data_IF_994799096247
#
_entry.id   IF_994799096247
#
_cell.length_a   1.000
_cell.length_b   1.000
_cell.length_c   1.000
_cell.angle_alpha   90.00
_cell.angle_beta   90.00
_cell.angle_gamma   90.00
#
_symmetry.space_group_name_H-M   'P 1'
#
loop_
_entity.id
_entity.type
_entity.pdbx_description
1 polymer ?
#
# COMPACT_ATOMS: atom_id res chain seq x y z
N UNK A 1 -12.50 2.60 6.75
CA UNK A 1 -13.85 2.26 7.80
C UNK A 1 -12.43 2.03 8.93
N UNK A 2 -11.54 1.93 9.07
CA UNK A 2 -10.36 1.77 10.17
C UNK A 2 -10.27 3.28 11.12
N UNK A 3 -10.18 4.16 9.96
CA UNK A 3 -10.05 5.57 11.15
C UNK A 3 -11.03 5.70 11.60
N UNK A 4 -12.22 6.21 10.91
CA UNK A 4 -13.56 6.15 11.60
C UNK A 4 -13.57 5.34 13.01
N UNK A 5 -13.52 3.76 12.81
CA UNK A 5 -13.42 2.78 13.96
C UNK A 5 -12.51 3.41 14.81
N UNK A 6 -11.24 4.17 14.68
CA UNK A 6 -10.36 4.66 15.73
C UNK A 6 -10.39 6.06 16.28
N UNK A 7 -11.43 6.48 15.84
CA UNK A 7 -12.52 7.88 16.07
C UNK A 7 -13.41 7.46 16.92
N UNK A 8 -14.28 6.50 17.14
CA UNK A 8 -14.76 6.10 17.80
C UNK A 8 -14.94 4.95 19.06
N UNK A 9 -13.56 4.70 19.06
CA UNK A 9 -13.06 3.37 20.03
C UNK A 9 -11.60 4.08 20.45
N UNK A 10 -11.06 4.92 20.21
CA UNK A 10 -9.63 4.87 20.49
C UNK A 10 -10.23 6.71 21.80
N UNK A 11 -10.05 6.20 23.14
CA UNK A 11 -10.10 7.88 23.52
C UNK A 11 -8.96 8.73 22.98
N UNK A 12 -7.83 8.81 23.10
CA UNK A 12 -6.90 9.85 22.72
C UNK A 12 -6.64 10.14 21.25
N UNK A 13 -7.52 9.51 20.35
CA UNK A 13 -7.60 10.21 18.81
C UNK A 13 -7.54 12.05 18.91
N UNK A 14 -6.41 11.89 17.99
CA UNK A 14 -5.95 13.71 17.40
C UNK A 14 -6.01 13.79 16.05
N UNK A 15 -6.86 13.08 15.21
CA UNK A 15 -6.77 13.96 14.01
C UNK A 15 -7.74 15.03 13.86
N UNK A 16 -8.88 15.34 14.29
CA UNK A 16 -9.73 16.10 14.26
C UNK A 16 -10.85 16.50 16.04
N UNK A 17 -10.85 17.71 16.09
CA UNK A 17 -12.13 17.86 17.63
C UNK A 17 -12.81 17.09 17.52
N UNK A 18 -13.23 15.99 17.95
CA UNK A 18 -14.45 15.26 18.08
C UNK A 18 -15.57 16.05 18.47
N UNK A 19 -15.79 17.39 19.36
CA UNK A 19 -16.60 17.77 20.04
C UNK A 19 -17.04 17.31 20.95
N UNK A 20 -17.82 15.97 20.57
CA UNK A 20 -18.69 15.42 21.69
C UNK A 20 -18.13 13.66 21.24
N UNK A 21 -17.81 12.72 22.01
CA UNK A 21 -17.70 11.14 22.13
C UNK A 21 -18.53 10.70 22.87
N UNK A 22 -19.89 10.06 22.05
CA UNK A 22 -20.83 9.52 22.86
C UNK A 22 -20.96 7.77 22.88
N UNK A 23 -20.99 7.74 24.07
CA UNK A 23 -21.13 6.36 24.74
C UNK A 23 -21.59 5.26 24.05
N UNK A 24 -21.12 4.47 22.94
CA UNK A 24 -21.85 4.09 21.93
C UNK A 24 -21.75 2.45 22.39
N UNK A 25 -22.24 1.18 21.56
CA UNK A 25 -21.84 0.12 21.41
C UNK A 25 -22.04 -0.10 19.88
N UNK A 26 -20.24 0.38 19.48
CA UNK A 26 -19.97 0.21 18.16
C UNK A 26 -19.62 -1.42 17.61
N UNK A 27 -19.88 -1.06 16.69
CA UNK A 27 -19.44 -3.24 15.83
C UNK A 27 -19.70 -2.81 14.60
N UNK A 28 -18.30 -3.52 13.79
CA UNK A 28 -18.03 -3.68 12.52
C UNK A 28 -19.01 -4.59 12.14
N UNK A 29 -19.27 -5.17 10.58
CA UNK A 29 -19.42 -6.22 10.08
C UNK A 29 -18.62 -7.46 10.18
N UNK A 30 -17.47 -6.91 9.75
CA UNK A 30 -16.10 -7.81 10.16
C UNK A 30 -14.93 -6.84 10.66
N UNK A 31 -14.07 -7.68 11.36
CA UNK A 31 -12.67 -6.94 12.13
C UNK A 31 -12.05 -6.30 10.75
N UNK A 32 -11.21 -4.47 11.19
CA UNK A 32 -11.07 -4.47 10.01
C UNK A 32 -9.85 -4.38 10.02
N UNK A 33 -8.58 -4.27 11.17
CA UNK A 33 -7.61 -4.41 11.37
C UNK A 33 -7.33 -5.56 12.50
N UNK A 34 -6.64 -6.59 12.30
CA UNK A 34 -6.34 -8.29 12.93
C UNK A 34 -5.22 -7.65 14.04
N UNK A 35 -4.30 -6.72 14.00
CA UNK A 35 -3.71 -6.04 14.92
C UNK A 35 -3.37 -5.03 15.85
N UNK A 36 -4.74 -4.20 15.60
CA UNK A 36 -5.13 -3.55 16.07
C UNK A 36 -6.38 -3.84 16.73
N UNK A 37 -6.83 -5.18 16.25
CA UNK A 37 -8.24 -5.56 17.09
C UNK A 37 -9.24 -4.63 16.83
N UNK A 38 -9.41 -4.02 15.45
CA UNK A 38 -10.62 -3.10 15.47
C UNK A 38 -11.64 -3.22 14.36
N UNK A 39 -12.59 -3.06 14.45
CA UNK A 39 -13.32 -2.84 15.78
C UNK A 39 -13.25 -3.79 17.28
N UNK A 40 -13.02 -3.55 18.10
CA UNK A 40 -13.41 -4.69 19.00
C UNK A 40 -14.33 -5.73 19.29
N UNK A 41 -15.32 -5.11 18.52
CA UNK A 41 -16.46 -5.81 18.35
C UNK A 41 -16.89 -5.81 17.09
N UNK A 42 -17.54 -7.30 16.43
CA UNK A 42 -17.67 -7.62 15.20
C UNK A 42 -18.95 -8.94 14.71
N UNK A 43 -19.68 -8.23 13.98
CA UNK A 43 -20.21 -9.40 13.39
C UNK A 43 -20.48 -10.98 12.94
N UNK A 44 -18.60 -10.73 12.29
CA UNK A 44 -18.54 -12.13 11.43
C UNK A 44 -16.66 -12.10 11.56
N UNK A 45 -16.55 -12.63 11.49
CA UNK A 45 -15.46 -13.70 12.15
C UNK A 45 -14.21 -13.31 10.90
N UNK A 46 -13.20 -12.23 10.64
CA UNK A 46 -12.43 -12.03 9.73
C UNK A 46 -11.78 -13.61 9.54
N UNK A 47 -11.62 -13.57 7.99
CA UNK A 47 -10.30 -14.91 7.39
C UNK A 47 -9.17 -14.73 8.18
N UNK A 48 -8.85 -15.76 8.78
CA UNK A 48 -6.98 -16.29 9.29
C UNK A 48 -6.41 -16.16 8.44
N UNK A 49 -5.39 -15.45 8.25
CA UNK A 49 -4.89 -15.24 7.17
C UNK A 49 -3.22 -15.58 7.50
N UNK A 50 -2.94 -16.88 7.44
CA UNK A 50 -1.64 -16.77 8.34
C UNK A 50 -0.54 -17.66 6.80
N UNK A 51 0.69 -17.66 7.26
CA UNK A 51 1.73 -18.34 6.41
C UNK A 51 1.73 -17.39 5.17
N UNK A 52 1.47 -16.34 4.80
CA UNK A 52 1.46 -15.11 3.54
C UNK A 52 3.43 -15.39 2.83
N UNK A 53 3.38 -14.54 1.84
CA UNK A 53 4.34 -14.50 1.18
C UNK A 53 5.20 -13.75 1.72
N UNK A 54 5.10 -12.77 2.36
CA UNK A 54 5.96 -11.94 3.42
C UNK A 54 6.20 -12.09 4.28
N UNK A 55 5.27 -12.77 5.06
CA UNK A 55 5.83 -13.55 6.47
C UNK A 55 7.01 -14.73 6.20
N UNK A 56 6.71 -15.34 5.08
CA UNK A 56 7.62 -16.81 5.08
C UNK A 56 8.80 -16.23 4.68
N UNK A 57 8.46 -15.22 3.48
CA UNK A 57 10.23 -14.33 3.52
C UNK A 57 10.95 -13.84 3.85
N UNK A 58 10.49 -13.34 5.16
CA UNK A 58 10.92 -12.74 6.44
C UNK A 58 11.42 -13.35 7.04
N UNK A 59 10.64 -14.27 7.70
CA UNK A 59 11.32 -15.26 8.68
C UNK A 59 12.52 -16.22 7.82
N UNK A 60 12.52 -16.64 7.20
CA UNK A 60 14.08 -16.96 6.23
C UNK A 60 14.57 -16.15 5.50
N UNK A 61 14.54 -14.66 6.57
CA UNK A 61 15.86 -13.78 6.55
C UNK A 61 16.02 -12.85 4.88
N UNK A 62 14.84 -12.92 4.42
CA UNK A 62 14.87 -11.97 3.42
C UNK A 62 14.49 -10.68 3.42
N UNK A 63 15.42 -9.63 3.06
CA UNK A 63 15.07 -8.35 3.32
C UNK A 63 13.84 -7.86 1.87
N UNK A 64 13.06 -7.18 2.34
CA UNK A 64 12.00 -7.11 1.86
C UNK A 64 11.48 -5.71 1.67
N UNK A 65 11.34 -4.93 0.59
CA UNK A 65 11.15 -2.92 -0.12
C UNK A 65 9.67 -2.97 -0.32
N UNK A 66 9.18 -2.26 0.22
CA UNK A 66 8.01 -2.17 -0.39
C UNK A 66 7.16 -0.64 -0.56
N UNK A 67 6.94 -0.31 -1.71
CA UNK A 67 6.64 1.33 -2.24
C UNK A 67 5.20 1.40 -3.16
N UNK A 68 4.25 2.40 -2.37
CA UNK A 68 3.86 3.08 -3.55
C UNK A 68 2.90 4.41 -3.10
N UNK A 69 2.39 4.87 -3.89
CA UNK A 69 1.62 6.13 -3.31
C UNK A 69 0.63 6.18 -2.40
N UNK A 70 0.32 7.05 -1.55
CA UNK A 70 -0.62 6.69 -0.35
C UNK A 70 -2.34 6.26 -0.37
N UNK A 71 -2.81 6.24 -1.48
CA UNK A 71 -3.68 5.31 -2.63
C UNK A 71 -3.84 4.28 -2.82
N UNK A 72 -2.38 3.43 -2.91
CA UNK A 72 -2.63 2.12 -2.79
C UNK A 72 -1.49 1.56 -1.64
N UNK A 73 -0.56 2.72 -0.76
CA UNK A 73 0.28 2.04 -0.02
C UNK A 73 0.10 0.83 1.26
N UNK A 74 -1.25 1.55 1.14
CA UNK A 74 -2.29 0.05 2.41
C UNK A 74 -2.35 -1.32 1.30
N UNK A 75 -2.12 -1.21 0.14
CA UNK A 75 -2.16 -2.61 -0.85
C UNK A 75 -0.97 -3.40 -0.71
N UNK A 76 0.06 -2.75 -0.86
CA UNK A 76 0.90 -3.55 -0.98
C UNK A 76 2.16 -3.63 0.75
N UNK A 77 1.27 -3.20 1.65
CA UNK A 77 1.25 -3.22 2.77
C UNK A 77 1.07 -4.29 3.54
N UNK A 78 -0.52 -3.82 4.02
CA UNK A 78 -1.47 -4.13 4.90
C UNK A 78 -2.03 -5.53 4.27
N UNK A 79 -2.96 -4.94 3.11
CA UNK A 79 -3.43 -6.50 2.27
C UNK A 79 -2.45 -7.28 1.93
N UNK A 80 -1.17 -7.28 1.61
CA UNK A 80 -0.21 -7.72 0.79
C UNK A 80 0.34 -9.14 2.20
N UNK A 81 0.67 -8.37 3.44
CA UNK A 81 0.68 -9.14 4.59
C UNK A 81 -0.83 -9.61 5.44
N UNK A 82 -1.89 -10.45 4.62
CA UNK A 82 -3.25 -10.50 4.76
C UNK A 82 -3.82 -9.93 5.91
N UNK A 83 -4.17 -8.63 5.81
CA UNK A 83 -4.53 -7.55 6.45
C UNK A 83 -3.94 -7.43 7.91
N UNK A 84 -2.80 -7.24 7.80
CA UNK A 84 -1.43 -6.70 8.81
C UNK A 84 -1.04 -5.36 8.76
N UNK A 85 -1.32 -4.36 9.25
CA UNK A 85 -0.58 -3.15 9.69
C UNK A 85 0.82 -2.99 9.93
N UNK A 86 1.06 -3.90 10.99
CA UNK A 86 2.32 -3.71 11.34
C UNK A 86 3.41 -4.45 10.51
N UNK A 87 5.10 -4.51 10.27
CA UNK A 87 6.01 -5.36 10.31
C UNK A 87 6.08 -6.41 10.55
N UNK A 88 6.48 -7.68 9.99
CA UNK A 88 6.79 -8.94 10.55
C UNK A 88 7.95 -9.12 11.37
N UNK A 89 9.06 -8.29 11.02
CA UNK A 89 10.58 -8.22 11.31
C UNK A 89 11.02 -6.53 10.19
N UNK A 90 11.25 -5.81 11.62
CA UNK A 90 11.83 -4.35 10.96
C UNK A 90 13.00 -4.01 10.97
N UNK A 91 13.49 -4.87 10.83
CA UNK A 91 14.70 -5.03 10.76
C UNK A 91 15.24 -5.63 9.16
N UNK A 92 14.63 -6.05 8.93
CA UNK A 92 14.19 -6.60 7.35
C UNK A 92 13.18 -6.04 6.17
N UNK A 93 12.11 -4.93 6.64
CA UNK A 93 11.01 -4.74 5.75
C UNK A 93 11.38 -3.04 6.33
N UNK A 94 11.76 -2.61 4.92
CA UNK A 94 11.63 -0.92 4.73
C UNK A 94 10.33 -0.71 3.62
N UNK A 95 9.21 0.24 4.04
CA UNK A 95 7.98 0.50 3.63
C UNK A 95 8.27 2.14 3.50
N UNK A 96 8.09 2.43 2.04
CA UNK A 96 8.13 3.45 1.58
C UNK A 96 6.90 4.04 0.97
N UNK A 97 6.29 5.16 1.63
CA UNK A 97 4.97 5.66 1.35
C UNK A 97 5.52 7.23 0.84
N UNK A 98 4.74 7.21 -0.55
CA UNK A 98 4.89 8.88 -1.93
C UNK A 98 3.72 9.33 -1.34
N UNK A 99 3.62 10.65 -0.59
CA UNK A 99 2.65 11.12 -0.82
C UNK A 99 1.47 11.72 -2.14
N UNK A 100 0.30 10.98 -2.16
CA UNK A 100 0.00 11.27 -3.53
C UNK A 100 -0.98 12.68 -3.68
N UNK A 101 -1.12 13.34 -5.19
CA UNK A 101 -1.75 14.34 -4.69
C UNK A 101 -3.19 14.73 -4.29
N UNK A 102 -3.25 15.55 -3.62
CA UNK A 102 -4.62 16.16 -2.59
C UNK A 102 -5.23 17.37 -3.51
N UNK A 103 -6.27 17.11 -3.40
CA UNK A 103 -7.13 18.25 -3.83
C UNK A 103 -7.63 18.59 -5.40
N UNK A 104 -7.01 17.55 -6.20
CA UNK A 104 -7.27 17.43 -7.57
C UNK A 104 -7.75 15.90 -7.84
N UNK A 105 -8.74 15.82 -9.13
CA UNK A 105 -8.91 14.27 -9.61
C UNK A 105 -8.08 13.70 -10.19
N UNK A 106 -7.86 12.51 -10.24
CA UNK A 106 -6.95 11.46 -10.87
C UNK A 106 -6.27 12.15 -12.43
N UNK A 107 -7.64 12.31 -13.07
CA UNK A 107 -7.45 12.67 -14.49
C UNK A 107 -6.93 14.19 -15.05
N UNK A 108 -6.84 14.61 -13.70
CA UNK A 108 -6.07 16.26 -13.82
C UNK A 108 -4.58 15.96 -13.99
N UNK A 109 -3.95 14.96 -13.13
CA UNK A 109 -2.47 14.50 -13.19
C UNK A 109 -2.54 12.85 -13.28
N UNK A 110 -2.93 12.87 -14.61
CA UNK A 110 -3.09 11.02 -14.96
C UNK A 110 -1.47 10.17 -14.81
N UNK A 111 -0.53 10.72 -15.02
CA UNK A 111 0.87 10.01 -14.39
C UNK A 111 1.24 9.88 -12.92
N UNK A 112 0.07 10.69 -12.02
CA UNK A 112 0.30 10.28 -10.49
C UNK A 112 1.49 10.32 -9.97
N UNK A 113 2.10 9.47 -9.29
CA UNK A 113 3.45 9.40 -8.59
C UNK A 113 4.55 8.23 -9.18
N UNK A 114 3.49 7.81 -10.63
CA UNK A 114 4.27 6.17 -10.96
C UNK A 114 5.42 6.08 -11.31
N UNK A 115 6.49 7.55 -11.62
CA UNK A 115 8.06 7.72 -12.19
C UNK A 115 8.32 7.90 -10.63
N UNK A 116 7.81 8.46 -9.83
CA UNK A 116 8.63 8.28 -8.77
C UNK A 116 8.48 7.20 -8.19
N UNK A 117 7.45 6.52 -8.30
CA UNK A 117 7.70 5.52 -7.26
C UNK A 117 8.64 4.46 -8.36
N UNK A 118 8.75 4.49 -9.43
CA UNK A 118 9.92 4.19 -10.36
C UNK A 118 11.12 4.42 -10.12
N UNK A 119 11.76 5.55 -9.56
CA UNK A 119 12.50 6.13 -8.97
C UNK A 119 13.01 5.56 -7.72
N UNK A 120 12.48 5.52 -6.65
CA UNK A 120 12.32 4.91 -5.52
C UNK A 120 12.97 3.38 -6.03
N UNK A 121 12.17 2.90 -6.30
CA UNK A 121 12.01 1.17 -7.19
C UNK A 121 13.86 0.85 -8.03
N UNK A 122 14.04 2.00 -8.54
CA UNK A 122 15.58 2.11 -8.59
C UNK A 122 16.76 1.63 -7.65
N UNK A 123 16.54 3.14 -6.82
CA UNK A 123 17.48 3.11 -5.90
C UNK A 123 17.15 2.30 -4.82
N UNK A 124 16.23 1.19 -4.51
CA UNK A 124 16.32 0.12 -3.78
C UNK A 124 16.71 -0.66 -4.57
N UNK A 125 16.97 -0.76 -5.61
CA UNK A 125 17.37 -2.21 -6.13
C UNK A 125 19.22 -2.35 -6.27
N UNK A 126 18.97 -0.83 -7.31
CA UNK A 126 21.02 -0.77 -6.97
C UNK A 126 21.86 -0.50 -5.72
N UNK A 127 20.67 -0.13 -4.73
CA UNK A 127 21.19 -0.23 -2.83
C UNK A 127 22.27 -1.55 -2.65
N UNK A 128 21.38 -2.72 -3.65
CA UNK A 128 21.95 -4.36 -2.76
C UNK A 128 21.38 -4.43 -1.60
N UNK A 129 20.50 -3.80 -1.04
CA UNK A 129 20.12 -3.98 0.73
C UNK A 129 18.96 -4.66 0.44
N UNK A 130 18.34 -4.76 -0.48
CA UNK A 130 16.46 -5.34 -0.64
C UNK A 130 17.50 -6.99 -1.22
N UNK A 131 16.27 -8.07 -0.85
CA UNK A 131 16.05 -9.48 -1.95
C UNK A 131 14.97 -9.43 -2.34
N UNK A 132 13.89 -8.49 -2.22
CA UNK A 132 12.58 -8.21 -2.77
C UNK A 132 12.64 -7.14 -2.95
N UNK A 133 11.94 -6.80 -3.54
CA UNK A 133 11.33 -5.22 -4.21
C UNK A 133 9.77 -5.12 -4.55
N UNK A 134 8.96 -4.89 -4.01
CA UNK A 134 7.23 -5.03 -4.55
C UNK A 134 6.66 -3.46 -4.60
N UNK A 135 6.16 -3.19 -5.64
CA UNK A 135 5.87 -2.21 -5.96
C UNK A 135 3.92 -1.95 -6.54
N UNK A 136 3.67 -1.02 -6.24
CA UNK A 136 2.18 -0.81 -6.71
C UNK A 136 2.11 0.93 -7.32
N UNK A 137 1.98 0.33 -8.80
CA UNK A 137 1.59 1.76 -9.53
C UNK A 137 0.13 1.73 -10.01
N UNK A 138 -0.58 2.76 -9.16
CA UNK A 138 -1.94 2.75 -8.89
C UNK A 138 -2.09 3.72 -10.29
N UNK A 139 -1.95 4.38 -11.01
CA UNK A 139 -2.32 5.02 -12.05
C UNK A 139 -3.31 4.97 -13.04
N UNK A 140 -3.03 3.39 -13.40
CA UNK A 140 -3.81 2.91 -14.59
C UNK A 140 -5.32 2.71 -13.49
N UNK A 141 -5.27 2.10 -12.46
CA UNK A 141 -6.67 2.28 -11.84
C UNK A 141 -7.34 2.97 -11.16
N UNK A 142 -6.77 3.73 -10.38
CA UNK A 142 -7.21 5.44 -9.97
C UNK A 142 -7.95 6.38 -11.00
N UNK A 143 -7.23 6.25 -12.09
CA UNK A 143 -7.39 7.24 -13.63
C UNK A 143 -8.70 6.31 -14.51
N UNK A 144 -8.91 5.01 -14.28
CA UNK A 144 -9.26 4.44 -14.69
C UNK A 144 -10.98 4.44 -14.55
N UNK A 145 -11.03 4.52 -13.05
CA UNK A 145 -11.91 4.79 -12.19
C UNK A 145 -12.62 5.90 -12.23
N UNK A 146 -12.33 7.41 -12.76
CA UNK A 146 -13.05 8.53 -13.39
C UNK A 146 -13.28 8.37 -14.40
N UNK A 147 -13.29 7.05 -15.71
CA UNK A 147 -14.51 7.07 -16.73
C UNK A 147 -13.61 7.72 -17.65
N UNK A 148 -12.34 8.33 -17.97
CA UNK A 148 -11.88 9.35 -18.82
C UNK A 148 -10.76 8.15 -19.62
N UNK A 149 -11.23 7.65 -20.64
CA UNK A 149 -10.36 6.90 -21.55
C UNK A 149 -9.07 7.54 -22.27
N UNK A 150 -9.34 8.96 -22.31
CA UNK A 150 -7.84 9.75 -22.91
C UNK A 150 -6.89 10.22 -21.52
N UNK A 151 -7.45 10.27 -20.58
CA UNK A 151 -6.56 10.21 -19.26
C UNK A 151 -6.00 8.82 -18.76
N UNK A 152 -7.17 8.03 -19.13
CA UNK A 152 -6.79 6.50 -18.63
C UNK A 152 -5.15 6.30 -19.25
N UNK A 153 -5.41 6.16 -20.61
CA UNK A 153 -4.64 6.34 -22.11
C UNK A 153 -3.48 6.48 -21.66
N UNK A 154 -3.05 7.89 -21.27
CA UNK A 154 -1.87 8.67 -20.43
C UNK A 154 -1.31 7.88 -19.30
N UNK A 155 -1.97 7.68 -18.43
CA UNK A 155 -1.97 6.70 -16.81
C UNK A 155 -0.95 5.42 -17.44
N UNK A 156 -1.75 4.54 -17.98
CA UNK A 156 -1.24 3.39 -18.77
C UNK A 156 -0.01 3.30 -19.27
N UNK A 157 0.38 4.93 -20.11
CA UNK A 157 1.75 5.29 -20.85
C UNK A 157 2.82 5.36 -19.94
N UNK A 158 2.49 6.53 -18.90
CA UNK A 158 3.18 6.76 -17.66
C UNK A 158 3.84 5.30 -16.85
N UNK A 159 2.54 4.16 -16.67
CA UNK A 159 2.93 3.23 -15.87
C UNK A 159 3.83 2.19 -16.97
N UNK A 160 4.03 2.53 -17.78
CA UNK A 160 4.89 1.91 -18.65
C UNK A 160 6.13 2.06 -18.78
N UNK A 161 6.45 3.83 -18.88
CA UNK A 161 7.71 4.41 -19.02
C UNK A 161 8.01 3.91 -17.92
N UNK A 162 7.57 3.69 -16.47
CA UNK A 162 7.95 3.80 -15.22
C UNK A 162 8.33 2.59 -14.95
N UNK A 163 7.92 1.21 -15.27
CA UNK A 163 8.38 -0.24 -15.67
C UNK A 163 9.32 -0.19 -16.39
N UNK A 164 9.48 0.39 -17.48
CA UNK A 164 10.73 0.44 -18.37
C UNK A 164 12.20 0.86 -17.43
N UNK A 165 11.55 1.98 -16.78
CA UNK A 165 12.74 3.00 -16.26
C UNK A 165 13.16 2.01 -14.72
N UNK A 166 12.49 1.44 -13.86
CA UNK A 166 12.38 0.32 -13.53
C UNK A 166 13.48 -0.73 -13.42
N UNK A 167 12.99 -1.46 -14.78
CA UNK A 167 13.51 -3.06 -15.43
C UNK A 167 15.16 -2.16 -16.08
N UNK A 168 14.85 -1.20 -16.54
CA UNK A 168 16.22 -1.03 -17.25
C UNK A 168 18.00 -1.44 -15.93
N UNK A 169 17.56 -1.42 -14.75
CA UNK A 169 18.04 -1.76 -13.84
C UNK A 169 18.36 -3.65 -13.46
N UNK A 170 17.08 -3.96 -13.66
CA UNK A 170 17.23 -5.45 -13.64
C UNK A 170 17.77 -6.19 -14.27
N UNK A 171 17.99 -5.86 -15.64
CA UNK A 171 19.08 -6.15 -16.83
C UNK A 171 20.35 -6.35 -16.45
N UNK A 172 20.86 -5.29 -15.66
CA UNK A 172 21.80 -4.96 -15.24
C UNK A 172 22.59 -5.79 -13.72
N UNK A 173 21.41 -6.58 -13.01
CA UNK A 173 21.72 -6.87 -11.98
C UNK A 173 21.26 -8.28 -11.51
N UNK A 174 20.89 -9.04 -12.11
CA UNK A 174 19.77 -10.75 -11.89
C UNK A 174 18.69 -10.55 -11.12
N UNK A 175 17.91 -9.56 -11.09
CA UNK A 175 16.70 -9.54 -11.00
C UNK A 175 15.43 -10.23 -12.18
N UNK A 176 14.81 -10.77 -11.38
CA UNK A 176 13.67 -11.18 -11.82
C UNK A 176 11.64 -10.65 -11.59
N UNK A 177 10.97 -9.96 -12.60
CA UNK A 177 10.36 -9.07 -12.47
C UNK A 177 9.22 -10.02 -12.52
N UNK A 178 8.09 -10.16 -11.89
CA UNK A 178 7.08 -10.55 -11.77
C UNK A 178 5.65 -9.65 -11.82
N UNK A 179 4.45 -9.62 -12.36
CA UNK A 179 3.59 -8.70 -12.65
C UNK A 179 2.54 -9.31 -12.77
N UNK A 180 1.44 -8.47 -11.13
CA UNK A 180 0.47 -9.47 -10.70
C UNK A 180 -0.58 -8.54 -10.99
N UNK A 181 -1.61 -8.83 -11.77
CA UNK A 181 -2.83 -8.29 -11.96
C UNK A 181 -4.07 -8.14 -10.53
#
# INVERSE_FOLDING_TARGET
MVMLAKALEFPDFDKFDRVRVPKIKYAGMLQYDGELKLPSKYLVSPPLIERTSGEYLVKNGVRTFACSETVKFGHVTFFWNGNRSGYFDETREEYVEIPSDSGITFNEQPKMKALEIAEKTRDAILSGKFDQVRINLPNGDMVGHTGDIEATVVACKAADEAVKDGLGCCGASWWYLSCHS
#
